data_IF_963082133647
#
_entry.id   IF_963082133647
#
_cell.length_a   1.000
_cell.length_b   1.000
_cell.length_c   1.000
_cell.angle_alpha   90.00
_cell.angle_beta   90.00
_cell.angle_gamma   90.00
#
_symmetry.space_group_name_H-M   'P 1'
#
loop_
_entity.id
_entity.type
_entity.pdbx_description
1 polymer ?
#
# COMPACT_ATOMS: atom_id res chain seq x y z
N UNK A 1 32.13 -1.94 -9.79
CA UNK A 1 32.55 -1.22 -11.01
C UNK A 1 32.04 -1.22 -12.27
N UNK A 2 31.16 -2.40 -13.21
CA UNK A 2 30.64 -2.60 -14.29
C UNK A 2 29.25 -1.59 -14.10
N UNK A 3 28.46 -1.95 -13.19
CA UNK A 3 27.09 -0.76 -12.69
C UNK A 3 27.52 0.67 -12.81
N UNK A 4 28.88 0.87 -12.31
CA UNK A 4 29.02 2.30 -12.32
C UNK A 4 28.90 2.43 -13.82
N UNK A 5 29.30 2.42 -14.71
CA UNK A 5 30.04 2.31 -16.27
C UNK A 5 28.51 2.44 -17.19
N UNK A 6 27.99 0.97 -16.61
CA UNK A 6 26.42 1.24 -17.24
C UNK A 6 25.40 2.49 -16.92
N UNK A 7 25.83 2.55 -16.05
CA UNK A 7 24.69 4.17 -15.57
C UNK A 7 25.27 4.92 -16.14
N UNK A 8 26.86 5.37 -16.18
CA UNK A 8 27.44 6.11 -16.92
C UNK A 8 26.82 6.67 -18.47
N UNK A 9 26.83 5.52 -18.86
CA UNK A 9 26.66 4.92 -20.21
C UNK A 9 25.23 5.52 -20.54
N UNK A 10 24.66 4.81 -19.62
CA UNK A 10 22.86 5.35 -20.13
C UNK A 10 22.79 7.01 -19.54
N UNK A 11 23.52 7.41 -18.43
CA UNK A 11 22.60 8.86 -18.30
C UNK A 11 22.94 9.80 -19.99
N UNK A 12 24.40 9.14 -21.16
CA UNK A 12 24.56 9.65 -22.52
C UNK A 12 23.70 9.48 -23.27
N UNK A 13 23.71 8.17 -23.08
CA UNK A 13 22.69 7.45 -24.01
C UNK A 13 20.85 8.04 -23.96
N UNK A 14 20.23 7.43 -22.55
CA UNK A 14 19.16 7.19 -22.03
C UNK A 14 18.76 6.29 -22.42
N UNK A 15 19.57 5.20 -23.16
CA UNK A 15 19.08 3.81 -23.42
C UNK A 15 18.79 3.20 -22.64
N UNK A 16 17.18 2.87 -21.82
CA UNK A 16 16.88 1.74 -21.08
C UNK A 16 17.24 0.71 -21.25
N UNK A 17 16.92 0.28 -22.66
CA UNK A 17 17.41 -1.24 -23.03
C UNK A 17 18.77 -2.25 -22.87
N UNK A 18 19.64 -1.30 -22.98
CA UNK A 18 21.12 -1.31 -22.64
C UNK A 18 21.77 -1.91 -21.46
N UNK A 19 20.60 -0.78 -20.18
CA UNK A 19 20.50 -1.33 -18.73
C UNK A 19 20.35 -2.45 -18.27
N UNK A 20 18.70 -2.92 -19.37
CA UNK A 20 18.07 -4.23 -18.98
C UNK A 20 18.69 -5.11 -19.37
N UNK A 21 19.72 -5.20 -20.77
CA UNK A 21 20.54 -6.34 -20.96
C UNK A 21 21.74 -6.46 -20.15
N UNK A 22 22.23 -5.51 -19.57
CA UNK A 22 23.33 -5.53 -18.63
C UNK A 22 22.93 -5.86 -17.11
N UNK A 23 21.68 -5.84 -16.75
CA UNK A 23 20.87 -6.49 -15.92
C UNK A 23 20.90 -8.31 -15.62
N UNK A 24 20.09 -8.33 -17.15
CA UNK A 24 19.86 -9.65 -17.54
C UNK A 24 21.17 -10.72 -17.56
N UNK A 25 22.11 -10.20 -18.41
CA UNK A 25 23.19 -10.92 -18.43
C UNK A 25 23.98 -10.89 -16.92
N UNK A 26 23.80 -10.26 -16.31
CA UNK A 26 24.80 -10.18 -14.87
C UNK A 26 24.07 -11.73 -14.09
N UNK A 27 22.99 -11.35 -14.39
CA UNK A 27 22.13 -12.44 -13.85
C UNK A 27 22.21 -12.87 -12.09
N UNK A 28 21.98 -11.29 -11.36
CA UNK A 28 22.83 -11.19 -10.02
C UNK A 28 21.43 -10.70 -9.50
N UNK A 29 20.07 -11.64 -9.35
CA UNK A 29 18.76 -10.83 -9.04
C UNK A 29 19.02 -10.59 -7.39
N UNK A 30 19.54 -10.91 -6.11
CA UNK A 30 19.71 -10.59 -5.32
C UNK A 30 20.72 -9.89 -4.76
N UNK A 31 21.46 -8.80 -5.65
CA UNK A 31 22.16 -7.90 -6.27
C UNK A 31 21.37 -6.61 -6.64
N UNK A 32 20.11 -6.91 -7.48
CA UNK A 32 19.51 -5.93 -7.63
C UNK A 32 19.06 -4.52 -6.70
N UNK A 33 19.00 -4.56 -5.85
CA UNK A 33 19.10 -3.64 -4.52
C UNK A 33 20.15 -2.57 -4.54
N UNK A 34 21.21 -3.20 -5.07
CA UNK A 34 22.66 -2.73 -4.48
C UNK A 34 22.31 -1.89 -5.80
N UNK A 35 22.28 -2.57 -7.13
CA UNK A 35 22.06 -1.78 -8.06
C UNK A 35 21.10 0.07 -8.07
N UNK A 36 19.76 -0.60 -7.61
CA UNK A 36 19.11 0.86 -7.18
C UNK A 36 19.72 1.42 -6.57
N UNK A 37 20.66 1.17 -5.22
CA UNK A 37 21.12 2.41 -4.09
C UNK A 37 22.33 3.25 -5.17
N UNK A 38 22.77 2.22 -5.88
CA UNK A 38 24.33 3.18 -6.50
C UNK A 38 23.78 3.51 -7.68
N UNK A 39 22.43 3.84 -8.76
CA UNK A 39 21.69 4.44 -9.12
C UNK A 39 21.61 5.51 -8.91
N UNK A 40 21.25 5.53 -7.48
CA UNK A 40 20.45 6.98 -6.76
C UNK A 40 21.38 7.54 -6.56
N UNK A 41 22.42 7.54 -5.70
CA UNK A 41 23.95 8.14 -5.56
C UNK A 41 24.44 8.53 -6.42
N UNK A 42 24.78 7.75 -7.22
CA UNK A 42 25.48 8.07 -8.75
C UNK A 42 24.75 9.50 -9.44
N UNK A 43 23.19 9.52 -9.28
CA UNK A 43 22.45 10.36 -9.59
C UNK A 43 23.19 11.54 -8.97
N UNK A 44 23.21 11.92 -7.87
CA UNK A 44 23.36 12.88 -6.81
C UNK A 44 24.60 13.35 -7.11
N UNK A 45 25.28 12.58 -7.63
CA UNK A 45 26.98 13.23 -7.60
C UNK A 45 27.21 13.64 -9.31
N UNK A 46 26.34 13.68 -9.92
CA UNK A 46 26.38 14.76 -11.55
C UNK A 46 26.65 16.06 -11.30
N UNK A 47 27.21 16.11 -11.43
CA UNK A 47 27.97 17.59 -11.66
C UNK A 47 27.23 19.07 -12.37
N UNK A 48 26.93 18.21 -13.73
CA UNK A 48 26.29 19.12 -14.47
C UNK A 48 24.60 18.90 -15.11
N UNK A 49 23.96 17.68 -14.88
CA UNK A 49 23.13 17.50 -15.09
C UNK A 49 22.03 17.03 -14.00
N UNK A 50 22.44 17.50 -13.09
CA UNK A 50 21.82 16.97 -11.65
C UNK A 50 20.73 16.34 -11.56
N UNK A 51 19.47 17.48 -11.54
CA UNK A 51 18.20 17.43 -11.81
C UNK A 51 17.58 16.44 -12.59
N UNK A 52 18.27 16.55 -14.32
CA UNK A 52 17.87 15.55 -15.17
C UNK A 52 18.31 14.17 -15.16
N UNK A 53 19.14 14.02 -14.16
CA UNK A 53 20.07 12.64 -14.45
C UNK A 53 19.18 12.18 -13.14
N UNK A 54 18.65 12.50 -12.02
CA UNK A 54 17.95 12.15 -11.16
C UNK A 54 16.32 11.60 -11.76
N UNK A 55 15.74 12.44 -12.41
CA UNK A 55 14.76 11.85 -13.27
C UNK A 55 14.34 10.81 -14.37
N UNK A 56 16.44 10.89 -14.75
CA UNK A 56 16.04 10.38 -15.76
C UNK A 56 16.36 8.55 -15.30
N UNK A 57 16.81 8.35 -13.84
CA UNK A 57 16.66 7.63 -12.96
C UNK A 57 15.70 6.96 -12.69
N UNK A 58 14.85 7.63 -12.32
CA UNK A 58 13.52 7.46 -11.75
C UNK A 58 13.03 6.73 -13.13
N UNK A 59 12.60 7.56 -13.99
CA UNK A 59 11.68 6.87 -15.45
C UNK A 59 12.84 5.88 -15.69
N UNK A 60 13.94 5.28 -15.97
CA UNK A 60 14.75 4.13 -16.02
C UNK A 60 13.76 2.92 -14.80
N UNK A 61 14.19 3.51 -13.41
CA UNK A 61 13.09 2.51 -12.93
C UNK A 61 11.69 2.28 -13.00
N UNK A 62 11.11 3.04 -13.54
CA UNK A 62 9.54 2.53 -14.02
C UNK A 62 9.41 1.76 -15.26
N UNK A 63 10.73 1.71 -16.04
CA UNK A 63 10.76 0.77 -17.59
C UNK A 63 11.11 -0.36 -16.97
N UNK A 64 12.17 -0.41 -16.36
CA UNK A 64 12.96 -1.42 -15.45
C UNK A 64 12.26 -2.62 -14.79
N UNK A 65 10.95 -1.33 -13.98
CA UNK A 65 9.66 -2.45 -13.37
C UNK A 65 8.51 -2.80 -14.31
N UNK A 66 8.39 -2.51 -14.99
CA UNK A 66 7.41 -2.78 -16.28
C UNK A 66 8.05 -3.57 -17.06
N UNK A 67 9.00 -3.76 -16.98
CA UNK A 67 9.69 -4.84 -17.98
C UNK A 67 9.88 -5.93 -16.94
N UNK A 68 9.53 -5.75 -15.65
CA UNK A 68 9.96 -7.28 -14.84
C UNK A 68 11.15 -7.35 -14.28
N UNK A 69 12.59 -6.89 -14.96
CA UNK A 69 13.49 -6.67 -14.92
C UNK A 69 13.67 -6.42 -12.90
N UNK A 70 13.24 -5.20 -12.53
CA UNK A 70 13.24 -4.84 -11.10
C UNK A 70 12.15 -5.11 -10.33
N UNK A 71 12.09 -6.11 -9.26
CA UNK A 71 11.13 -6.05 -8.61
C UNK A 71 10.82 -4.51 -7.86
N UNK A 72 9.81 -4.39 -7.01
CA UNK A 72 9.48 -3.19 -6.35
C UNK A 72 9.45 -3.65 -4.81
N UNK A 73 10.33 -4.50 -4.23
CA UNK A 73 11.39 -4.60 -3.52
C UNK A 73 12.65 -4.48 -3.21
N UNK A 74 13.12 -4.84 -4.48
CA UNK A 74 14.41 -3.98 -5.00
C UNK A 74 14.54 -2.68 -4.75
N UNK A 75 13.76 -1.79 -5.23
CA UNK A 75 13.28 -0.43 -4.97
C UNK A 75 13.41 -0.18 -3.64
N UNK A 76 12.46 -1.04 -3.05
CA UNK A 76 12.44 -0.39 -1.48
C UNK A 76 13.73 -0.58 -0.82
N UNK A 77 14.39 -1.95 -0.70
CA UNK A 77 15.83 -2.62 -0.01
C UNK A 77 16.79 -1.25 -0.93
N UNK A 78 16.81 -0.92 -1.75
CA UNK A 78 17.70 -0.03 -2.76
C UNK A 78 17.95 1.61 -2.05
N UNK A 79 16.35 1.97 -1.35
CA UNK A 79 16.16 3.20 -0.99
C UNK A 79 15.97 3.25 0.81
N UNK A 80 16.09 1.64 1.06
CA UNK A 80 16.26 2.00 2.62
C UNK A 80 18.05 1.55 2.93
N UNK A 81 18.83 1.23 1.80
CA UNK A 81 20.24 1.07 2.01
C UNK A 81 20.72 2.73 1.78
N UNK A 82 19.85 3.59 1.20
CA UNK A 82 20.01 5.03 0.37
C UNK A 82 19.87 5.50 2.04
N UNK A 83 18.55 5.70 2.54
CA UNK A 83 18.38 6.25 3.76
C UNK A 83 19.63 5.84 5.07
N UNK A 84 20.06 4.61 5.11
CA UNK A 84 20.91 4.07 5.85
C UNK A 84 22.23 4.67 6.06
N UNK A 85 22.77 5.53 4.37
CA UNK A 85 23.26 6.16 4.62
C UNK A 85 24.02 7.61 4.20
N UNK A 86 22.66 8.19 4.16
CA UNK A 86 22.54 9.18 4.16
C UNK A 86 23.38 10.22 5.05
N UNK A 87 23.48 9.91 6.49
CA UNK A 87 24.80 10.51 7.31
C UNK A 87 25.70 10.74 6.93
N UNK A 88 26.13 10.01 6.40
CA UNK A 88 27.99 9.76 5.44
C UNK A 88 27.81 10.53 4.22
N UNK A 89 26.58 10.43 3.50
CA UNK A 89 26.32 11.31 1.84
C UNK A 89 26.36 12.94 2.08
N UNK A 90 25.92 12.90 3.80
CA UNK A 90 25.52 14.65 3.69
C UNK A 90 26.73 15.20 3.87
N UNK A 91 27.97 14.36 4.31
CA UNK A 91 29.09 15.04 4.39
C UNK A 91 30.09 15.27 3.60
N UNK A 92 30.11 14.90 2.54
CA UNK A 92 30.52 15.16 1.12
C UNK A 92 29.34 15.86 -0.13
N UNK A 93 28.38 16.01 0.20
CA UNK A 93 27.47 16.81 -0.27
C UNK A 93 26.14 17.44 0.41
N UNK A 94 26.28 18.85 0.79
CA UNK A 94 25.45 19.75 1.85
C UNK A 94 23.93 19.76 0.94
N UNK A 95 23.66 19.44 0.07
CA UNK A 95 22.33 19.10 -0.78
C UNK A 95 21.88 17.87 -0.84
N UNK A 96 22.32 16.82 -0.21
CA UNK A 96 21.97 15.57 -0.46
C UNK A 96 20.77 15.16 0.46
N UNK A 97 20.62 15.41 1.78
CA UNK A 97 18.89 15.77 2.01
C UNK A 97 17.99 16.24 1.40
N UNK A 98 17.90 17.32 0.37
CA UNK A 98 16.85 18.17 -0.37
C UNK A 98 16.83 16.93 -1.55
N UNK A 99 17.80 16.35 -2.24
CA UNK A 99 17.95 15.64 -3.71
C UNK A 99 17.68 14.63 -3.05
N UNK A 100 17.85 13.65 -1.57
CA UNK A 100 17.14 12.32 -1.31
C UNK A 100 15.58 12.52 -1.32
N UNK A 101 15.19 13.72 -0.70
CA UNK A 101 13.70 13.83 -0.33
C UNK A 101 12.99 14.07 -1.80
N UNK A 102 13.26 14.83 -2.61
CA UNK A 102 13.00 15.06 -4.18
C UNK A 102 12.76 13.76 -5.17
N UNK A 103 13.84 13.22 -4.50
CA UNK A 103 13.95 11.64 -5.56
C UNK A 103 13.06 10.98 -4.63
N UNK A 104 13.12 10.52 -3.21
CA UNK A 104 12.23 9.73 -2.44
C UNK A 104 10.51 10.05 -3.01
N UNK A 105 10.25 11.73 -3.19
CA UNK A 105 8.82 12.13 -3.26
C UNK A 105 8.77 11.41 -4.63
N UNK A 106 9.78 11.67 -5.57
CA UNK A 106 9.55 11.37 -7.07
C UNK A 106 8.75 9.81 -7.08
N UNK A 107 9.67 8.79 -6.51
CA UNK A 107 9.53 7.77 -6.85
C UNK A 107 8.05 7.03 -6.06
N UNK A 108 8.05 7.99 -5.15
CA UNK A 108 6.68 7.77 -4.34
C UNK A 108 5.31 8.18 -5.71
N UNK A 109 5.28 9.29 -6.46
CA UNK A 109 4.77 9.57 -7.31
C UNK A 109 4.61 8.86 -8.38
N UNK A 110 5.93 8.30 -9.26
CA UNK A 110 5.84 7.06 -9.63
C UNK A 110 5.26 5.59 -9.89
N UNK A 111 4.61 5.53 -8.16
CA UNK A 111 4.47 4.23 -7.60
C UNK A 111 4.66 3.35 -7.75
N UNK A 112 6.42 3.95 -8.04
CA UNK A 112 7.71 2.41 -7.79
C UNK A 112 7.83 2.54 -6.08
N UNK A 113 7.58 3.16 -4.99
CA UNK A 113 7.58 2.90 -3.61
C UNK A 113 6.35 3.80 -3.40
N UNK A 114 5.44 2.84 -2.26
CA UNK A 114 4.41 3.12 -1.16
C UNK A 114 4.99 4.30 -0.36
N UNK A 115 3.58 5.24 -0.08
CA UNK A 115 4.02 5.86 1.62
C UNK A 115 3.83 4.78 2.62
N UNK A 116 3.25 3.80 2.89
CA UNK A 116 3.31 3.12 3.59
C UNK A 116 4.66 2.07 3.98
N UNK A 117 5.74 1.82 2.96
CA UNK A 117 6.45 1.48 2.96
C UNK A 117 8.29 2.67 4.09
N UNK A 118 7.52 4.33 3.03
CA UNK A 118 8.05 5.31 3.75
C UNK A 118 7.64 4.97 5.68
N UNK A 119 6.62 4.96 5.74
CA UNK A 119 6.04 5.12 7.13
C UNK A 119 6.97 3.82 8.09
N UNK A 120 7.24 3.05 7.66
CA UNK A 120 7.63 1.93 8.05
C UNK A 120 9.43 1.81 8.07
N UNK A 121 9.66 2.65 7.57
CA UNK A 121 11.20 2.93 7.24
C UNK A 121 11.65 4.21 8.38
N UNK A 122 10.21 5.36 8.91
CA UNK A 122 10.41 5.80 9.95
C UNK A 122 9.93 5.28 11.13
N UNK A 123 9.23 4.76 11.22
CA UNK A 123 8.98 4.11 12.95
C UNK A 123 9.84 3.00 13.23
N UNK A 124 10.89 2.37 11.84
CA UNK A 124 12.11 1.32 12.44
C UNK A 124 13.16 2.44 12.59
N UNK A 125 13.11 3.64 12.22
CA UNK A 125 13.98 4.77 12.66
C UNK A 125 15.46 4.17 11.61
N UNK A 126 15.29 3.99 10.61
CA UNK A 126 15.82 3.86 9.42
C UNK A 126 16.89 5.40 9.07
N UNK A 127 18.24 5.00 8.93
CA UNK A 127 18.78 6.32 8.67
C UNK A 127 19.32 7.68 9.32
N UNK A 128 18.99 6.80 10.95
CA UNK A 128 19.53 7.73 12.02
C UNK A 128 18.39 9.41 11.79
N UNK A 129 19.15 10.45 12.33
CA UNK A 129 18.95 11.74 12.48
C UNK A 129 18.22 12.30 10.88
N UNK A 130 19.07 12.14 9.76
CA UNK A 130 18.88 12.57 8.43
C UNK A 130 18.16 11.47 7.55
N UNK A 131 17.80 10.58 7.55
CA UNK A 131 17.09 9.56 7.17
C UNK A 131 15.59 10.17 7.28
N UNK A 132 15.31 10.16 8.89
CA UNK A 132 14.05 10.21 9.40
C UNK A 132 14.01 11.94 9.15
N UNK A 133 14.31 12.60 8.78
CA UNK A 133 14.18 14.56 8.04
C UNK A 133 14.10 14.28 6.82
N UNK A 134 14.54 13.13 6.12
CA UNK A 134 13.86 13.01 4.79
C UNK A 134 12.52 12.34 4.96
N UNK A 135 12.42 11.56 5.52
CA UNK A 135 10.94 10.77 5.39
C UNK A 135 10.20 11.62 5.89
N UNK A 136 10.16 12.56 7.04
CA UNK A 136 9.25 13.62 7.39
C UNK A 136 9.09 14.87 6.52
N UNK A 137 10.16 14.75 5.58
CA UNK A 137 9.56 16.14 4.59
C UNK A 137 9.15 15.08 3.50
N UNK A 138 9.70 14.45 3.02
CA UNK A 138 8.76 13.18 1.47
C UNK A 138 7.01 13.51 1.85
N UNK A 139 6.89 13.10 3.29
CA UNK A 139 5.70 13.22 4.00
C UNK A 139 4.75 14.33 3.60
N UNK A 140 5.22 15.72 3.67
CA UNK A 140 4.90 16.29 3.65
C UNK A 140 4.99 17.23 2.29
N UNK A 141 5.57 16.86 1.40
CA UNK A 141 6.16 17.09 0.08
C UNK A 141 5.04 15.90 -0.79
N UNK A 142 4.65 14.74 -0.83
CA UNK A 142 3.40 14.01 -0.75
C UNK A 142 2.02 14.01 0.06
N UNK A 143 1.67 14.94 0.21
CA UNK A 143 -0.35 14.84 0.72
C UNK A 143 -1.10 13.78 0.41
N UNK A 144 -1.03 13.88 -1.24
CA UNK A 144 -2.09 13.50 -1.95
C UNK A 144 -2.03 11.81 -1.70
N UNK A 145 -0.53 11.47 -2.07
CA UNK A 145 -0.22 9.96 -2.13
C UNK A 145 0.18 9.24 -0.39
N UNK A 146 0.25 10.52 0.33
CA UNK A 146 -0.61 9.73 1.78
C UNK A 146 -1.91 9.53 1.82
N UNK A 147 -2.56 8.24 1.74
CA UNK A 147 -3.33 7.62 2.12
C UNK A 147 -4.67 8.47 2.85
N UNK A 148 -4.53 9.36 2.96
CA UNK A 148 -5.39 10.36 3.88
C UNK A 148 -6.09 11.32 2.94
N UNK A 149 -5.70 11.55 1.22
CA UNK A 149 -6.52 11.98 0.33
C UNK A 149 -6.59 11.16 -0.86
N UNK A 150 -7.16 9.83 -0.67
CA UNK A 150 -7.56 8.80 -1.85
C UNK A 150 -9.35 9.38 -2.17
N UNK A 151 -9.20 9.69 -3.44
CA UNK A 151 -10.24 9.76 -4.24
C UNK A 151 -11.30 8.46 -3.85
N UNK A 152 -12.71 8.44 -3.38
CA UNK A 152 -13.39 7.70 -3.69
C UNK A 152 -13.12 6.69 -4.34
N UNK A 153 -12.75 6.81 -5.45
CA UNK A 153 -12.71 5.53 -6.67
C UNK A 153 -10.98 4.96 -6.11
N UNK A 154 -10.40 5.76 -5.98
CA UNK A 154 -8.71 5.07 -5.74
C UNK A 154 -8.79 4.18 -4.36
N UNK A 155 -9.63 4.46 -3.23
CA UNK A 155 -10.33 4.52 -2.01
C UNK A 155 -11.06 2.67 -1.83
N UNK A 156 -11.93 2.73 -2.73
CA UNK A 156 -12.48 1.13 -3.49
C UNK A 156 -11.23 0.16 -3.77
N UNK A 157 -10.94 0.80 -4.92
CA UNK A 157 -9.55 0.41 -5.50
C UNK A 157 -8.69 -0.45 -4.46
N UNK A 158 -8.10 0.71 -3.78
CA UNK A 158 -7.09 0.04 -2.15
C UNK A 158 -8.01 -0.95 -1.89
N UNK A 159 -9.17 -0.41 -1.19
CA UNK A 159 -9.72 -1.61 -0.68
C UNK A 159 -10.11 -3.09 -0.97
N UNK A 160 -10.49 -2.99 -1.89
CA UNK A 160 -10.74 -4.16 -2.84
C UNK A 160 -9.25 -4.91 -3.10
N UNK A 161 -7.84 -4.62 -3.21
CA UNK A 161 -6.71 -5.11 -3.34
C UNK A 161 -6.27 -5.87 -2.00
N UNK A 162 -6.44 -5.19 -0.62
CA UNK A 162 -6.05 -5.25 0.64
C UNK A 162 -7.07 -6.19 0.89
N UNK A 163 -8.23 -6.26 1.14
CA UNK A 163 -9.38 -7.67 0.76
C UNK A 163 -8.60 -9.04 0.09
N UNK A 164 -8.84 -8.90 -0.87
CA UNK A 164 -8.38 -9.51 -1.65
C UNK A 164 -6.75 -10.26 -1.48
N UNK A 165 -5.73 -9.35 -1.26
CA UNK A 165 -4.31 -10.29 -0.41
C UNK A 165 -4.57 -10.68 0.56
N UNK A 166 -5.78 -10.34 1.75
CA UNK A 166 -6.12 -10.91 2.80
C UNK A 166 -6.85 -12.28 2.93
N UNK A 167 -7.48 -12.69 1.65
CA UNK A 167 -7.70 -13.67 1.54
C UNK A 167 -7.02 -15.14 0.88
N UNK A 168 -5.79 -14.04 0.73
CA UNK A 168 -4.69 -15.08 -0.08
C UNK A 168 -4.04 -15.83 1.05
N UNK A 169 -3.56 -14.41 2.26
CA UNK A 169 -2.74 -14.47 2.89
C UNK A 169 -3.18 -15.23 4.06
N UNK A 170 -4.10 -15.06 4.69
CA UNK A 170 -4.98 -14.83 6.04
C UNK A 170 -4.35 -13.86 7.45
N UNK A 171 -3.27 -13.08 7.21
CA UNK A 171 -2.74 -12.35 7.53
C UNK A 171 -3.17 -10.84 8.19
N UNK A 172 -4.40 -11.52 9.51
CA UNK A 172 -4.81 -9.97 10.00
C UNK A 172 -4.23 -9.40 10.49
N UNK A 173 -2.25 -9.63 10.82
CA UNK A 173 -1.80 -8.13 11.41
C UNK A 173 -1.49 -7.13 10.33
N UNK A 174 -1.24 -7.72 8.90
CA UNK A 174 -0.84 -6.64 7.40
C UNK A 174 -2.35 -6.20 7.01
N UNK A 175 -3.19 -6.79 7.42
CA UNK A 175 -4.13 -5.99 6.83
C UNK A 175 -5.12 -5.05 7.78
N UNK A 176 -4.43 -5.46 9.27
CA UNK A 176 -4.82 -4.52 10.18
C UNK A 176 -3.74 -2.82 10.40
N UNK A 177 -2.76 -2.94 9.99
CA UNK A 177 -1.61 -2.23 9.29
C UNK A 177 -1.78 -1.30 7.92
N UNK A 178 -2.53 -2.16 7.38
CA UNK A 178 -3.03 -1.50 5.85
C UNK A 178 -4.51 -0.32 6.62
N UNK A 179 -5.13 -0.82 7.32
CA UNK A 179 -7.00 -0.32 7.72
C UNK A 179 -5.89 1.06 8.64
N UNK A 180 -5.09 0.71 9.63
CA UNK A 180 -4.53 1.99 9.92
C UNK A 180 -3.68 3.05 8.94
N UNK A 181 -2.99 2.37 8.53
CA UNK A 181 -2.18 3.46 7.06
C UNK A 181 -3.26 4.05 6.55
N UNK A 182 -4.78 3.78 6.44
CA UNK A 182 -5.65 4.64 6.07
C UNK A 182 -6.61 5.81 6.64
N UNK A 183 -6.32 5.14 7.98
CA UNK A 183 -7.08 6.06 8.89
C UNK A 183 -6.48 7.36 8.71
N UNK A 184 -7.29 8.41 9.21
CA UNK A 184 -8.43 8.54 10.24
C UNK A 184 -9.61 8.30 9.18
N UNK A 185 -10.17 7.04 9.34
CA UNK A 185 -11.73 6.84 8.53
C UNK A 185 -13.14 7.34 8.84
N UNK A 186 -13.43 8.39 7.34
CA UNK A 186 -14.84 9.03 8.07
C UNK A 186 -15.86 8.15 8.25
N UNK A 187 -17.08 8.33 8.54
CA UNK A 187 -18.20 6.75 9.22
C UNK A 187 -17.99 6.43 7.72
N UNK A 188 -18.43 6.82 6.24
CA UNK A 188 -18.89 6.36 4.90
C UNK A 188 -17.67 5.49 4.74
N UNK A 189 -16.62 6.09 4.98
CA UNK A 189 -15.56 5.12 4.08
C UNK A 189 -15.15 3.76 5.55
N UNK A 190 -15.11 3.73 6.84
CA UNK A 190 -15.81 2.72 7.16
C UNK A 190 -16.57 2.22 6.80
N UNK A 191 -18.21 2.65 7.08
CA UNK A 191 -18.84 1.87 6.22
C UNK A 191 -18.53 0.52 5.01
N UNK A 192 -18.03 1.47 4.37
CA UNK A 192 -17.54 0.85 2.98
C UNK A 192 -16.30 -0.38 2.64
N UNK A 193 -15.62 -0.12 3.85
CA UNK A 193 -14.98 -1.20 4.09
C UNK A 193 -15.58 -2.30 4.83
N UNK A 194 -16.01 -2.12 5.68
CA UNK A 194 -16.98 -3.46 6.64
C UNK A 194 -17.99 -4.11 5.41
N UNK A 195 -18.38 -3.34 4.87
CA UNK A 195 -19.36 -3.84 3.70
C UNK A 195 -18.49 -4.71 2.50
N UNK A 196 -17.15 -3.67 1.97
CA UNK A 196 -16.72 -4.35 1.04
C UNK A 196 -16.09 -5.59 1.96
N UNK A 197 -15.34 -6.13 2.56
CA UNK A 197 -15.20 -7.36 3.19
C UNK A 197 -16.23 -8.10 3.33
N UNK A 198 -17.17 -7.73 3.54
CA UNK A 198 -18.49 -8.79 3.72
C UNK A 198 -18.53 -9.21 2.62
N UNK A 199 -19.42 -8.42 1.34
CA UNK A 199 -19.43 -9.15 -0.23
C UNK A 199 -18.90 -9.39 -0.79
N UNK A 200 -17.08 -9.06 -0.40
CA UNK A 200 -16.31 -9.72 -1.68
C UNK A 200 -15.89 -11.36 -0.59
N UNK A 201 -16.51 -11.63 0.32
CA UNK A 201 -16.52 -12.88 1.05
C UNK A 201 -17.26 -13.83 0.71
N UNK A 202 -19.01 -13.08 0.32
CA UNK A 202 -19.87 -13.87 -0.07
C UNK A 202 -19.70 -14.23 -1.95
N UNK A 203 -19.21 -13.38 -2.28
CA UNK A 203 -18.94 -13.79 -3.74
C UNK A 203 -17.79 -14.86 -4.13
N UNK A 204 -17.60 -15.47 -2.75
CA UNK A 204 -16.52 -16.26 -2.89
C UNK A 204 -17.04 -17.83 -2.16
N UNK A 205 -16.77 -17.55 -1.45
CA UNK A 205 -16.94 -19.11 -0.52
C UNK A 205 -17.49 -18.95 0.75
N UNK A 206 -18.04 -19.70 1.70
CA UNK A 206 -18.60 -19.79 3.61
C UNK A 206 -17.09 -19.85 3.97
N UNK A 207 -16.34 -20.20 3.75
CA UNK A 207 -14.79 -20.19 4.23
C UNK A 207 -13.87 -18.92 4.41
N UNK A 208 -13.98 -17.78 3.48
CA UNK A 208 -13.71 -16.53 2.88
C UNK A 208 -14.56 -15.68 4.11
N UNK A 209 -16.36 -15.85 4.12
CA UNK A 209 -17.15 -15.39 4.99
C UNK A 209 -16.74 -15.62 6.34
N UNK A 210 -16.16 -16.80 6.88
CA UNK A 210 -15.71 -17.23 8.16
C UNK A 210 -14.67 -16.03 8.32
N UNK A 211 -13.83 -16.59 6.97
CA UNK A 211 -12.61 -14.98 7.72
C UNK A 211 -12.49 -13.90 7.61
N UNK A 212 -13.41 -12.99 7.15
CA UNK A 212 -14.01 -12.08 7.29
C UNK A 212 -14.36 -12.00 8.47
N UNK A 213 -15.27 -12.69 9.43
CA UNK A 213 -15.89 -12.28 10.35
C UNK A 213 -14.58 -12.80 11.41
N UNK A 214 -13.76 -13.51 11.28
CA UNK A 214 -12.67 -13.56 11.97
C UNK A 214 -11.25 -11.95 12.05
N UNK A 215 -11.21 -11.79 11.13
CA UNK A 215 -10.87 -10.46 10.75
C UNK A 215 -11.73 -9.27 11.47
N UNK A 216 -13.04 -8.91 10.76
CA UNK A 216 -13.56 -8.21 11.67
C UNK A 216 -13.49 -8.34 13.52
N UNK A 217 -14.04 -9.25 14.04
CA UNK A 217 -13.23 -9.54 15.08
C UNK A 217 -12.01 -9.02 15.47
N UNK A 218 -10.88 -9.40 15.02
CA UNK A 218 -9.37 -8.83 15.28
C UNK A 218 -9.37 -7.71 15.19
N UNK A 219 -10.25 -6.71 14.13
CA UNK A 219 -9.58 -5.10 13.74
C UNK A 219 -10.49 -4.49 14.94
N UNK A 220 -11.89 -5.36 15.72
CA UNK A 220 -12.44 -4.24 16.43
C UNK A 220 -11.73 -4.49 18.07
N UNK A 221 -10.96 -5.86 18.47
CA UNK A 221 -10.11 -5.86 19.29
C UNK A 221 -9.18 -5.09 19.34
N UNK A 222 -8.21 -4.58 18.32
CA UNK A 222 -7.82 -3.85 18.19
C UNK A 222 -7.83 -2.39 18.37
N UNK A 223 -9.30 -1.95 17.89
CA UNK A 223 -9.88 -0.91 18.21
C UNK A 223 -9.35 -0.26 16.98
N UNK A 224 -9.37 -0.68 15.70
CA UNK A 224 -8.89 -0.34 14.41
C UNK A 224 -10.29 -0.12 13.90
N UNK A 225 -11.52 -0.72 14.77
CA UNK A 225 -12.78 -0.50 14.59
C UNK A 225 -13.96 -0.71 15.62
N UNK A 226 -14.95 0.62 15.43
CA UNK A 226 -15.76 0.75 16.70
C UNK A 226 -16.79 0.47 16.72
N UNK A 227 -17.69 -0.84 17.22
CA UNK A 227 -18.64 -1.24 17.46
C UNK A 227 -19.60 -0.13 16.46
N UNK A 228 -19.87 1.20 16.76
CA UNK A 228 -20.27 2.13 15.81
C UNK A 228 -20.46 1.75 14.52
N UNK A 229 -19.26 1.74 13.90
CA UNK A 229 -18.81 1.68 12.35
C UNK A 229 -18.81 0.57 11.80
N UNK A 230 -18.91 -0.65 13.05
CA UNK A 230 -19.37 -1.99 12.54
C UNK A 230 -20.83 -1.76 12.22
N UNK A 231 -21.83 -1.47 13.31
CA UNK A 231 -23.05 -1.33 12.66
C UNK A 231 -23.34 -0.62 11.80
N UNK A 232 -22.96 0.27 11.59
CA UNK A 232 -22.87 1.14 10.22
C UNK A 232 -22.82 0.29 8.73
N UNK A 233 -21.52 -0.27 9.11
CA UNK A 233 -21.49 -1.29 8.03
C UNK A 233 -21.74 -2.58 7.49
N UNK A 234 -22.69 -2.75 8.66
CA UNK A 234 -23.65 -3.68 8.39
C UNK A 234 -25.07 -2.87 7.69
N UNK A 235 -25.43 -2.36 8.40
CA UNK A 235 -26.58 -1.20 7.68
C UNK A 235 -26.70 -0.84 6.03
N UNK A 236 -25.08 -0.17 5.78
CA UNK A 236 -24.63 -0.30 4.28
C UNK A 236 -25.01 -1.50 3.72
N UNK A 237 -24.44 -2.57 4.32
CA UNK A 237 -24.66 -3.86 3.51
C UNK A 237 -25.77 -3.90 2.94
N UNK A 238 -27.20 -4.08 4.42
CA UNK A 238 -28.47 -4.49 4.12
C UNK A 238 -28.99 -3.44 3.01
N UNK A 239 -28.45 -2.16 3.17
CA UNK A 239 -29.43 -1.17 2.50
C UNK A 239 -29.23 -1.63 1.10
N UNK A 240 -28.10 -2.42 0.27
CA UNK A 240 -27.60 -2.90 -0.93
C UNK A 240 -28.21 -4.43 -1.39
N UNK A 241 -28.84 -4.91 -0.61
CA UNK A 241 -29.06 -6.30 -0.42
C UNK A 241 -29.51 -7.03 -2.07
N UNK A 242 -30.73 -5.89 -2.36
CA UNK A 242 -31.28 -6.12 -3.94
C UNK A 242 -30.57 -6.41 -4.37
N UNK A 243 -29.81 -5.60 -4.64
CA UNK A 243 -28.39 -5.44 -5.78
C UNK A 243 -27.79 -6.55 -5.36
N UNK A 244 -27.17 -6.97 -4.45
CA UNK A 244 -26.01 -7.69 -4.19
C UNK A 244 -26.72 -9.45 -3.98
N UNK A 245 -28.19 -9.64 -4.43
CA UNK A 245 -28.76 -10.98 -4.48
C UNK A 245 -29.01 -10.85 -6.06
N UNK A 246 -28.34 -9.65 -6.91
CA UNK A 246 -28.43 -9.80 -8.36
C UNK A 246 -27.13 -10.62 -8.52
N UNK A 247 -25.88 -10.24 -8.23
CA UNK A 247 -24.54 -10.82 -8.50
C UNK A 247 -24.36 -12.57 -7.60
N UNK A 248 -25.42 -12.57 -6.08
CA UNK A 248 -24.74 -13.59 -5.11
C UNK A 248 -26.63 -14.03 -4.69
N UNK A 249 -26.94 -15.17 -5.47
CA UNK A 249 -28.34 -16.10 -5.42
C UNK A 249 -28.68 -15.59 -3.56
N UNK A 250 -27.95 -16.36 -2.80
CA UNK A 250 -27.91 -16.68 -1.37
C UNK A 250 -27.34 -15.38 -0.53
N UNK A 251 -27.00 -14.15 -1.02
CA UNK A 251 -26.57 -13.49 0.02
C UNK A 251 -27.69 -12.93 1.17
N UNK A 252 -28.49 -12.85 0.83
CA UNK A 252 -29.20 -12.71 1.82
C UNK A 252 -29.28 -13.81 3.59
N UNK A 253 -28.96 -15.15 3.30
CA UNK A 253 -28.48 -16.02 3.80
C UNK A 253 -27.72 -15.67 4.75
N UNK A 254 -26.63 -15.77 4.16
CA UNK A 254 -25.45 -15.16 4.17
C UNK A 254 -25.10 -14.10 5.04
N UNK A 255 -25.81 -13.01 5.13
CA UNK A 255 -25.86 -11.51 5.80
C UNK A 255 -26.29 -12.21 6.78
N UNK A 256 -27.70 -13.20 7.02
CA UNK A 256 -28.34 -13.76 8.23
C UNK A 256 -27.16 -14.21 8.85
N UNK A 257 -26.29 -15.10 8.49
CA UNK A 257 -24.94 -16.24 8.77
C UNK A 257 -24.52 -15.17 9.56
N UNK A 258 -23.52 -14.14 8.79
CA UNK A 258 -22.85 -12.79 9.34
C UNK A 258 -23.83 -11.87 10.26
N UNK A 259 -24.61 -11.76 10.58
CA UNK A 259 -25.55 -11.03 11.61
C UNK A 259 -25.40 -12.05 13.02
N UNK A 260 -25.65 -13.29 13.11
CA UNK A 260 -25.99 -14.61 13.98
C UNK A 260 -23.99 -14.67 14.33
N UNK A 261 -23.30 -14.87 13.54
CA UNK A 261 -21.75 -14.93 14.42
C UNK A 261 -21.21 -13.10 14.79
N UNK A 262 -21.76 -12.38 14.31
CA UNK A 262 -21.26 -10.95 14.68
C UNK A 262 -22.05 -10.97 16.42
N UNK A 263 -23.31 -11.12 16.48
CA UNK A 263 -23.85 -10.83 17.85
C UNK A 263 -23.24 -12.03 18.62
N UNK A 264 -22.85 -13.55 18.20
CA UNK A 264 -22.34 -14.52 19.44
C UNK A 264 -20.78 -13.28 19.51
N UNK A 265 -19.83 -13.13 18.79
CA UNK A 265 -18.62 -12.34 18.93
C UNK A 265 -18.86 -11.28 19.53
N UNK A 266 -20.10 -10.24 20.17
CA UNK A 266 -20.67 -9.20 20.59
C UNK A 266 -20.01 -8.18 20.03
N UNK A 267 -19.96 -8.47 18.25
CA UNK A 267 -19.84 -7.14 17.17
C UNK A 267 -21.10 -6.23 17.61
N UNK A 268 -21.65 -6.80 17.15
CA UNK A 268 -23.19 -5.89 17.04
C UNK A 268 -24.10 -5.94 18.54
N UNK A 269 -24.78 -4.55 19.24
CA UNK A 269 -25.43 -5.16 20.00
C UNK A 269 -27.08 -5.83 19.93
N UNK A 270 -26.96 -6.62 20.98
CA UNK A 270 -28.09 -7.57 20.83
C UNK A 270 -29.85 -7.10 20.54
N UNK A 271 -29.48 -5.49 20.43
CA UNK A 271 -30.99 -4.99 20.07
C UNK A 271 -30.49 -4.83 18.26
N UNK A 272 -29.72 -4.90 17.68
CA UNK A 272 -29.69 -4.40 16.60
C UNK A 272 -30.46 -5.25 15.96
N UNK A 273 -31.58 -5.00 15.28
CA UNK A 273 -32.84 -5.83 14.39
C UNK A 273 -32.24 -6.77 13.10
N UNK A 274 -33.01 -8.13 13.69
CA UNK A 274 -33.09 -9.39 12.75
C UNK A 274 -33.97 -8.70 11.44
N UNK A 275 -33.26 -8.20 10.58
CA UNK A 275 -34.60 -8.00 9.50
C UNK A 275 -35.71 -8.85 9.25
N UNK A 276 -36.43 -8.39 9.78
CA UNK A 276 -38.00 -8.96 9.23
C UNK A 276 -38.09 -9.83 8.24
N UNK A 277 -37.65 -10.97 7.92
CA UNK A 277 -39.10 -11.58 6.35
C UNK A 277 -40.23 -11.85 6.65
N UNK A 278 -40.99 -10.95 5.51
CA UNK A 278 -42.29 -10.64 5.36
C UNK A 278 -43.61 -10.75 5.83
N UNK A 279 -43.51 -8.95 6.22
CA UNK A 279 -45.32 -8.76 6.25
C UNK A 279 -45.78 -8.72 4.73
N UNK A 280 -45.85 -10.19 4.29
CA UNK A 280 -47.22 -10.35 3.41
C UNK A 280 -48.39 -11.28 3.66
N UNK A 281 -49.06 -10.46 4.46
CA UNK A 281 -50.81 -11.41 4.56
C UNK A 281 -51.31 -9.84 5.06
N UNK A 282 -51.84 -8.85 4.09
CA UNK A 282 -53.20 -8.78 4.26
C UNK A 282 -53.60 -7.67 3.07
#
# INVERSE_FOLDING_TARGET
KQAARALEEYWVSLNVNEVQTFLQELNMQAYHHEFVKKAIIMSFSQKDSGPEAREATVAMFEQLTSAGVLSKDDLQWGLTRLLAQLDDQALDNPHCVDQATDFAASMVAGELVSVPFLRRCRLLRIGGTTGLRVLDSVQRKTPEYCKRHLDTSHFKRELQTMILEFFNSGDEAEFGRCVRELAPLSDEKSAELIRKIMVLAMERSGAECEMALKLLVWLHRHEELDSTMIEKGFDDMYSRMDDLTLDVPDAAEMAQSFVVEAKKAKLLRRSWPETEEEEEHQ
#
